data_IF_689737195445
#
_entry.id   IF_689737195445
#
_cell.length_a   1.000
_cell.length_b   1.000
_cell.length_c   1.000
_cell.angle_alpha   90.00
_cell.angle_beta   90.00
_cell.angle_gamma   90.00
#
_symmetry.space_group_name_H-M   'P 1'
#
loop_
_entity.id
_entity.type
_entity.pdbx_description
1 polymer ?
#
# COMPACT_ATOMS: atom_id res chain seq x y z
N UNK A 1 -12.82 -8.15 40.70
CA UNK A 1 -13.84 -9.95 40.76
C UNK A 1 -14.80 -9.87 39.10
N UNK A 2 -14.84 -10.71 38.64
CA UNK A 2 -15.33 -10.97 37.63
C UNK A 2 -15.85 -10.29 36.95
N UNK A 3 -15.41 -11.15 35.42
CA UNK A 3 -15.36 -11.13 33.87
C UNK A 3 -16.99 -10.94 33.40
N UNK A 4 -17.30 -10.19 32.46
CA UNK A 4 -17.93 -10.16 31.90
C UNK A 4 -17.26 -10.23 30.55
N UNK A 5 -16.62 -11.75 29.82
CA UNK A 5 -16.80 -11.56 28.13
C UNK A 5 -17.97 -12.32 28.02
N UNK A 6 -18.36 -11.64 26.67
CA UNK A 6 -20.12 -12.15 26.36
C UNK A 6 -19.55 -13.58 26.05
N UNK A 7 -20.74 -14.38 26.41
CA UNK A 7 -20.34 -16.04 26.09
C UNK A 7 -19.86 -16.09 24.37
N UNK A 8 -18.62 -16.47 24.54
CA UNK A 8 -18.29 -17.34 22.87
C UNK A 8 -18.79 -18.82 22.69
N UNK A 9 -20.27 -18.68 23.17
CA UNK A 9 -20.92 -20.32 22.98
C UNK A 9 -21.42 -20.57 21.40
N UNK A 10 -21.06 -19.23 20.87
CA UNK A 10 -21.68 -20.03 18.84
C UNK A 10 -21.30 -18.92 18.28
N UNK A 11 -19.66 -18.66 18.00
CA UNK A 11 -18.88 -18.46 16.92
C UNK A 11 -19.59 -18.75 15.82
N UNK A 12 -20.13 -17.95 14.87
CA UNK A 12 -20.09 -18.30 12.94
C UNK A 12 -19.22 -18.66 12.83
N UNK A 13 -18.92 -19.73 12.01
CA UNK A 13 -17.67 -20.29 11.54
C UNK A 13 -17.47 -18.91 10.50
N UNK A 14 -18.17 -18.07 9.90
CA UNK A 14 -18.01 -16.73 9.43
C UNK A 14 -17.19 -15.74 10.36
N UNK A 15 -17.38 -15.69 11.72
CA UNK A 15 -16.75 -14.74 12.56
C UNK A 15 -15.45 -15.05 12.43
N UNK A 16 -15.23 -16.16 12.91
CA UNK A 16 -13.89 -16.48 12.84
C UNK A 16 -12.99 -16.59 11.42
N UNK A 17 -13.43 -16.49 10.76
CA UNK A 17 -12.41 -15.95 9.08
C UNK A 17 -12.49 -15.12 9.09
N UNK A 18 -13.66 -13.91 9.68
CA UNK A 18 -13.40 -12.39 9.33
C UNK A 18 -12.31 -12.11 10.02
N UNK A 19 -12.10 -12.40 11.54
CA UNK A 19 -11.32 -12.13 12.73
C UNK A 19 -9.77 -12.65 11.89
N UNK A 20 -9.69 -14.12 11.24
CA UNK A 20 -8.31 -14.30 10.46
C UNK A 20 -8.08 -13.66 9.55
N UNK A 21 -9.03 -13.37 8.34
CA UNK A 21 -8.66 -12.36 7.49
C UNK A 21 -8.28 -10.85 7.81
N UNK A 22 -8.63 -10.38 8.82
CA UNK A 22 -8.38 -8.77 9.32
C UNK A 22 -7.30 -9.56 10.13
N UNK A 23 -6.87 -10.25 10.72
CA UNK A 23 -5.57 -10.24 11.53
C UNK A 23 -4.44 -10.46 10.82
N UNK A 24 -4.81 -11.42 9.75
CA UNK A 24 -3.56 -11.55 8.60
C UNK A 24 -3.56 -9.96 7.55
N UNK A 25 -4.30 -9.34 7.33
CA UNK A 25 -4.41 -8.10 6.59
C UNK A 25 -3.64 -7.44 7.46
N UNK A 26 -3.55 -7.15 8.58
CA UNK A 26 -2.66 -6.39 9.44
C UNK A 26 -0.83 -6.84 9.69
N UNK A 27 -1.05 -8.55 9.82
CA UNK A 27 0.39 -9.02 9.61
C UNK A 27 0.65 -8.67 8.82
N UNK A 28 0.18 -9.18 7.49
CA UNK A 28 0.69 -8.43 6.21
C UNK A 28 1.55 -6.80 6.10
N UNK A 29 0.45 -6.11 6.20
CA UNK A 29 1.02 -4.88 6.02
C UNK A 29 1.90 -4.31 6.78
N UNK A 30 1.81 -4.93 8.23
CA UNK A 30 3.53 -5.17 9.06
C UNK A 30 4.48 -5.12 8.09
N UNK A 31 4.86 -6.73 7.57
CA UNK A 31 5.35 -6.90 7.12
C UNK A 31 5.63 -6.32 6.00
N UNK A 32 4.79 -5.52 5.55
CA UNK A 32 5.61 -4.35 4.31
C UNK A 32 6.18 -3.34 4.72
N UNK A 33 5.49 -2.68 5.81
CA UNK A 33 6.60 -1.88 6.57
C UNK A 33 7.91 -2.12 7.14
N UNK A 34 8.00 -3.32 7.52
CA UNK A 34 9.21 -3.98 7.99
C UNK A 34 10.01 -4.33 6.57
N UNK A 35 9.81 -4.91 5.11
CA UNK A 35 10.57 -5.05 4.46
C UNK A 35 10.78 -3.53 4.11
N UNK A 36 10.30 -2.66 4.08
CA UNK A 36 10.50 -1.20 3.70
C UNK A 36 11.57 -0.14 4.45
N UNK A 37 11.16 -1.00 6.01
CA UNK A 37 12.40 -0.07 6.73
C UNK A 37 13.66 0.11 6.71
N UNK A 38 14.36 -1.06 6.14
CA UNK A 38 15.93 -0.89 5.80
C UNK A 38 16.01 -0.05 4.61
N UNK A 39 15.08 0.26 3.67
CA UNK A 39 15.99 1.58 2.69
C UNK A 39 14.89 3.10 2.87
N UNK A 40 14.62 3.04 4.40
CA UNK A 40 14.24 4.03 4.83
C UNK A 40 12.65 5.01 3.94
N UNK A 41 11.66 3.76 3.68
CA UNK A 41 10.62 3.66 3.33
C UNK A 41 9.47 3.03 3.97
N UNK A 42 8.39 4.01 4.24
CA UNK A 42 7.40 3.28 4.81
C UNK A 42 6.15 3.32 3.47
N UNK A 43 4.88 2.17 3.86
CA UNK A 43 4.25 1.78 2.44
C UNK A 43 3.55 3.12 1.68
N UNK A 44 2.97 3.73 2.36
CA UNK A 44 2.83 4.98 1.72
C UNK A 44 3.55 6.27 0.81
N UNK A 45 5.03 5.99 1.10
CA UNK A 45 5.66 6.65 0.92
C UNK A 45 6.41 5.43 -0.58
N UNK A 46 6.63 4.67 -0.32
CA UNK A 46 6.76 3.50 -1.50
C UNK A 46 5.88 3.97 -2.63
N UNK A 47 4.54 3.74 -2.32
CA UNK A 47 3.55 3.72 -3.02
C UNK A 47 3.28 5.19 -4.37
N UNK A 48 3.72 6.16 -3.29
CA UNK A 48 3.44 7.47 -4.14
C UNK A 48 4.67 7.16 -5.03
N UNK A 49 5.74 7.35 -4.60
CA UNK A 49 7.52 6.89 -5.69
C UNK A 49 7.41 5.88 -6.89
N UNK A 50 6.60 4.56 -6.19
CA UNK A 50 6.22 3.55 -7.67
C UNK A 50 5.03 4.79 -8.40
N UNK A 51 4.10 4.70 -8.36
CA UNK A 51 3.08 5.51 -9.22
C UNK A 51 4.07 7.17 -9.91
N UNK A 52 4.68 7.71 -9.27
CA UNK A 52 5.52 9.03 -10.12
C UNK A 52 6.40 8.22 -11.16
N UNK A 53 6.92 6.98 -10.53
CA UNK A 53 7.81 6.05 -11.26
C UNK A 53 7.20 5.68 -12.75
N UNK A 54 5.92 4.84 -12.85
CA UNK A 54 5.13 4.78 -13.60
C UNK A 54 4.55 5.51 -14.62
N UNK A 55 4.39 6.66 -13.94
CA UNK A 55 4.29 7.91 -14.60
C UNK A 55 5.50 8.46 -15.36
N UNK A 56 5.95 8.46 -15.18
CA UNK A 56 7.25 8.54 -15.69
C UNK A 56 7.58 9.92 -16.22
N UNK A 57 7.04 10.51 -15.33
CA UNK A 57 6.90 12.60 -15.36
C UNK A 57 5.98 12.68 -13.97
N UNK A 58 6.38 13.73 -13.49
CA UNK A 58 6.01 14.81 -12.67
C UNK A 58 4.50 14.55 -12.68
N UNK A 59 3.50 14.53 -11.64
CA UNK A 59 2.05 14.07 -11.39
C UNK A 59 1.73 15.89 -10.33
N UNK A 60 0.78 16.08 -10.92
CA UNK A 60 -0.23 16.78 -9.51
C UNK A 60 -0.32 16.08 -8.15
N UNK A 61 -0.60 16.76 -7.86
CA UNK A 61 -0.94 16.12 -6.27
C UNK A 61 -2.93 15.16 -6.30
N UNK A 62 -3.20 16.15 -6.95
CA UNK A 62 -4.84 15.39 -7.19
C UNK A 62 -4.43 13.75 -8.21
N UNK A 63 -3.15 14.23 -9.03
CA UNK A 63 -3.79 12.72 -9.78
C UNK A 63 -2.81 11.81 -9.14
N UNK A 64 -1.84 12.37 -8.40
CA UNK A 64 -1.23 11.47 -7.61
C UNK A 64 -2.07 11.07 -6.52
N UNK A 65 -3.20 11.51 -5.48
CA UNK A 65 -3.87 11.27 -4.59
C UNK A 65 -4.97 10.17 -5.37
N UNK A 66 -5.22 10.34 -6.97
CA UNK A 66 -6.45 9.19 -7.22
C UNK A 66 -5.80 8.17 -7.51
N UNK A 67 -4.50 8.12 -8.00
CA UNK A 67 -3.52 7.12 -8.07
C UNK A 67 -3.62 6.03 -7.20
N UNK A 68 -2.99 6.68 -5.69
CA UNK A 68 -3.30 6.22 -4.08
C UNK A 68 -4.21 5.87 -3.14
N UNK A 69 -5.40 5.79 -3.87
CA UNK A 69 -6.78 5.09 -3.63
C UNK A 69 -6.70 4.40 -2.36
N UNK A 70 -5.88 3.54 -2.43
CA UNK A 70 -5.71 2.56 -1.25
C UNK A 70 -4.67 3.03 -0.06
N UNK A 71 -4.45 4.60 -0.29
CA UNK A 71 -3.55 4.93 0.89
C UNK A 71 -4.22 5.61 1.82
N UNK A 72 -4.77 5.51 2.40
CA UNK A 72 -5.45 6.21 3.86
C UNK A 72 -4.40 7.39 4.48
N UNK A 73 -3.96 8.13 3.52
CA UNK A 73 -3.00 9.31 3.81
C UNK A 73 -3.26 10.29 3.10
N UNK A 74 -3.33 12.18 3.78
CA UNK A 74 -3.39 13.17 2.95
C UNK A 74 -2.40 13.30 2.31
N UNK A 75 -2.23 13.65 0.55
CA UNK A 75 -1.45 13.62 -0.14
C UNK A 75 -0.49 14.90 0.13
N UNK A 76 -0.74 15.90 0.28
CA UNK A 76 -0.08 17.21 1.04
C UNK A 76 1.32 16.69 2.03
N UNK A 77 0.92 16.09 2.98
CA UNK A 77 1.66 16.27 3.51
C UNK A 77 2.32 15.11 3.97
N UNK A 78 2.34 14.01 2.73
CA UNK A 78 3.11 12.75 1.88
C UNK A 78 3.76 13.28 1.44
N UNK A 79 3.46 14.21 0.34
CA UNK A 79 4.64 14.90 -0.39
C UNK A 79 5.47 15.75 0.15
N UNK A 80 5.07 16.40 1.50
CA UNK A 80 5.72 17.50 2.31
C UNK A 80 6.72 16.32 2.89
N UNK A 81 6.54 15.13 3.48
CA UNK A 81 7.47 14.33 3.90
C UNK A 81 8.15 13.91 3.02
N UNK A 82 7.90 13.91 1.73
CA UNK A 82 8.90 12.77 0.84
C UNK A 82 9.88 14.23 0.11
N UNK A 83 9.11 15.35 0.37
CA UNK A 83 9.95 16.20 -0.12
C UNK A 83 10.93 16.50 0.64
N UNK A 84 10.39 16.71 2.31
CA UNK A 84 12.04 16.91 3.01
C UNK A 84 13.12 15.84 3.23
N UNK A 85 12.37 14.48 3.01
CA UNK A 85 13.19 13.14 2.76
C UNK A 85 14.11 13.77 1.56
N UNK A 86 14.07 14.72 0.38
CA UNK A 86 15.01 14.47 -0.98
C UNK A 86 14.09 13.91 -1.52
N UNK A 87 13.25 12.98 -2.12
CA UNK A 87 12.68 12.07 -2.48
C UNK A 87 12.17 12.51 -3.59
N UNK A 88 11.57 13.61 -3.71
CA UNK A 88 10.46 14.22 -4.43
C UNK A 88 10.86 15.59 -4.56
N UNK A 89 10.85 16.28 -5.24
CA UNK A 89 11.12 17.87 -5.75
C UNK A 89 9.32 18.26 -6.59
N UNK A 90 9.11 19.79 -5.97
CA UNK A 90 7.72 20.08 -6.22
C UNK A 90 8.46 21.25 -7.18
N UNK A 91 7.34 21.20 -8.39
CA UNK A 91 7.20 22.63 -9.19
C UNK A 91 5.99 23.15 -9.33
N UNK A 92 5.56 24.02 -9.55
CA UNK A 92 4.47 24.88 -10.18
C UNK A 92 4.20 24.47 -11.46
N UNK A 93 2.89 24.11 -11.86
CA UNK A 93 2.49 23.75 -13.37
C UNK A 93 2.84 24.56 -14.26
N UNK A 94 3.35 24.18 -15.59
CA UNK A 94 3.17 25.46 -16.32
C UNK A 94 1.60 26.59 -16.97
N UNK A 95 0.69 25.21 -16.84
CA UNK A 95 -0.48 25.96 -17.28
C UNK A 95 -1.26 26.61 -16.20
N UNK A 96 -1.13 26.19 -14.77
CA UNK A 96 -1.73 26.48 -13.78
C UNK A 96 -0.83 27.22 -12.65
N UNK A 97 -0.45 27.58 -12.20
CA UNK A 97 0.45 27.96 -10.66
C UNK A 97 -0.20 28.22 -9.26
N UNK A 98 -1.15 27.28 -9.77
CA UNK A 98 -2.13 27.00 -8.56
C UNK A 98 -1.96 25.61 -7.83
N UNK A 99 -1.46 24.90 -9.35
CA UNK A 99 -1.40 23.46 -9.23
C UNK A 99 0.20 23.29 -8.50
N UNK A 100 0.23 22.84 -8.03
CA UNK A 100 1.44 21.78 -7.92
C UNK A 100 1.58 20.47 -8.27
N UNK A 101 2.86 20.26 -8.53
CA UNK A 101 3.65 18.57 -9.18
C UNK A 101 4.84 18.06 -8.31
N UNK A 102 4.38 16.94 -8.12
CA UNK A 102 5.75 16.48 -7.23
C UNK A 102 6.37 15.68 -8.77
N UNK A 103 7.79 15.28 -8.95
CA UNK A 103 8.52 15.03 -9.30
C UNK A 103 9.08 14.36 -8.48
N UNK A 104 9.66 12.92 -8.89
CA UNK A 104 10.70 11.98 -8.26
C UNK A 104 12.12 12.63 -8.83
N UNK A 105 13.08 12.41 -7.57
CA UNK A 105 14.39 12.73 -7.79
C UNK A 105 15.41 11.17 -8.01
N UNK A 106 16.53 11.70 -8.40
CA UNK A 106 17.83 10.79 -8.57
C UNK A 106 17.51 9.85 -7.14
N UNK A 107 17.64 10.21 -6.01
CA UNK A 107 17.40 9.74 -4.48
C UNK A 107 16.03 9.19 -4.32
N UNK A 108 15.15 9.50 -4.77
CA UNK A 108 13.84 9.27 -4.87
C UNK A 108 13.41 7.50 -5.47
N UNK A 109 14.27 7.57 -6.73
CA UNK A 109 14.08 6.87 -7.53
C UNK A 109 14.56 5.54 -7.00
N UNK A 110 16.18 6.07 -6.74
CA UNK A 110 17.22 4.69 -6.28
C UNK A 110 16.36 3.94 -4.96
N UNK A 111 15.98 4.88 -3.92
CA UNK A 111 14.96 4.38 -2.76
C UNK A 111 13.67 3.18 -3.47
N UNK A 112 12.87 4.00 -4.22
CA UNK A 112 11.96 3.08 -5.08
C UNK A 112 12.21 2.08 -5.53
N UNK A 113 13.70 1.76 -6.42
CA UNK A 113 14.79 0.55 -6.87
C UNK A 113 14.62 -0.18 -5.55
N UNK A 114 15.28 0.04 -4.65
CA UNK A 114 15.62 -0.82 -3.71
C UNK A 114 14.46 -1.20 -2.77
N UNK A 115 13.76 -0.27 -2.58
CA UNK A 115 11.66 -1.19 -1.96
C UNK A 115 11.30 -2.19 -2.58
N UNK A 116 11.40 -1.83 -4.06
CA UNK A 116 10.79 -2.27 -4.89
C UNK A 116 11.12 -3.99 -4.82
N UNK A 117 13.07 -3.97 -4.61
CA UNK A 117 13.38 -5.54 -4.46
C UNK A 117 12.94 -5.91 -3.05
N UNK A 118 12.92 -5.60 -2.24
CA UNK A 118 12.46 -5.93 -0.51
C UNK A 118 10.92 -6.36 -0.73
N UNK A 119 10.21 -5.62 -1.88
CA UNK A 119 8.28 -5.97 -1.51
C UNK A 119 8.55 -7.22 -2.60
N UNK A 120 9.82 -7.61 -3.45
CA UNK A 120 9.88 -8.27 -4.23
C UNK A 120 10.11 -10.10 -4.03
N UNK A 121 10.81 -9.78 -2.70
CA UNK A 121 11.32 -10.67 -2.16
C UNK A 121 10.04 -11.29 -0.92
N UNK A 122 9.37 -10.19 -0.07
CA UNK A 122 8.13 -10.65 0.82
C UNK A 122 6.92 -11.16 0.05
N UNK A 123 7.23 -10.59 -1.32
CA UNK A 123 6.03 -11.23 -2.55
C UNK A 123 6.17 -12.73 -2.82
N UNK A 124 7.44 -13.27 -2.85
CA UNK A 124 8.18 -14.50 -2.59
C UNK A 124 7.82 -15.03 -1.59
N UNK A 125 8.44 -14.87 -0.88
CA UNK A 125 8.15 -15.77 0.56
C UNK A 125 6.26 -15.95 1.09
N UNK A 126 5.72 -14.94 0.81
CA UNK A 126 4.14 -15.39 0.78
C UNK A 126 3.93 -16.30 -0.27
N UNK A 127 3.89 -15.91 -1.50
CA UNK A 127 3.75 -17.18 -2.79
C UNK A 127 4.62 -18.65 -2.38
N UNK A 128 5.36 -18.74 -1.70
CA UNK A 128 5.67 -19.63 -1.16
C UNK A 128 5.05 -20.78 -0.43
N UNK A 129 4.57 -19.62 0.92
CA UNK A 129 3.65 -20.28 1.74
C UNK A 129 2.31 -20.58 1.13
N UNK A 130 2.10 -20.08 0.07
CA UNK A 130 0.58 -20.29 -0.80
C UNK A 130 0.74 -21.64 -1.71
N UNK A 131 1.95 -22.09 -1.73
CA UNK A 131 1.93 -23.37 -2.64
C UNK A 131 1.07 -24.38 -2.38
N UNK A 132 0.60 -25.05 -3.53
CA UNK A 132 -0.51 -25.82 -3.26
C UNK A 132 -2.12 -25.54 -2.85
N UNK A 133 -2.48 -24.52 -2.42
CA UNK A 133 -3.54 -24.00 -1.52
C UNK A 133 -4.39 -23.57 -3.22
N UNK A 134 -5.70 -24.09 -3.24
CA UNK A 134 -6.95 -23.34 -3.99
C UNK A 134 -7.04 -22.32 -4.10
N UNK A 135 -6.59 -21.21 -4.87
CA UNK A 135 -6.11 -19.70 -4.65
C UNK A 135 -7.36 -19.16 -5.53
N UNK A 136 -7.92 -20.11 -6.16
CA UNK A 136 -9.36 -19.84 -7.35
C UNK A 136 -10.34 -19.61 -5.96
N UNK A 137 -10.42 -20.70 -5.16
CA UNK A 137 -11.50 -20.32 -3.79
C UNK A 137 -10.71 -19.78 -3.03
N UNK A 138 -10.03 -19.36 -3.15
CA UNK A 138 -9.27 -18.16 -1.76
C UNK A 138 -9.47 -16.99 -2.34
N UNK A 139 -9.63 -16.20 -3.65
CA UNK A 139 -10.14 -15.22 -4.61
C UNK A 139 -11.46 -14.81 -4.56
N UNK A 140 -12.29 -15.99 -4.53
CA UNK A 140 -13.80 -16.22 -4.71
C UNK A 140 -13.95 -15.85 -3.30
N UNK A 141 -13.72 -16.12 -2.37
CA UNK A 141 -13.95 -15.52 -0.72
C UNK A 141 -13.38 -14.29 -0.42
N UNK A 142 -12.54 -13.38 -1.25
CA UNK A 142 -12.17 -12.25 -0.92
C UNK A 142 -12.66 -11.20 -1.40
N UNK A 143 -13.58 -11.61 -2.89
CA UNK A 143 -14.14 -11.00 -3.93
C UNK A 143 -15.69 -11.29 -3.06
N UNK A 144 -15.97 -12.08 -2.42
CA UNK A 144 -17.37 -12.53 -1.59
C UNK A 144 -17.76 -11.03 -0.39
N UNK A 145 -16.11 -10.93 0.30
CA UNK A 145 -15.97 -10.33 1.34
C UNK A 145 -15.51 -8.73 0.35
N UNK A 146 -15.59 -8.46 -0.72
CA UNK A 146 -15.51 -6.39 -1.22
C UNK A 146 -14.49 -6.28 -1.85
N UNK A 147 -13.35 -7.17 -2.07
CA UNK A 147 -11.28 -7.22 -1.97
C UNK A 147 -11.80 -6.50 -3.76
N UNK A 148 -13.23 -6.51 -4.39
CA UNK A 148 -12.35 -6.01 -6.04
C UNK A 148 -12.23 -4.59 -5.80
N UNK A 149 -12.51 -3.69 -4.88
CA UNK A 149 -12.25 -2.16 -4.95
C UNK A 149 -10.59 -2.22 -5.03
N UNK A 150 -10.25 -3.39 -3.95
CA UNK A 150 -8.45 -3.46 -3.44
C UNK A 150 -8.01 -3.63 -5.04
N UNK A 151 -8.33 -4.69 -5.57
CA UNK A 151 -7.36 -4.72 -7.32
C UNK A 151 -7.74 -3.89 -8.07
N UNK A 152 -8.99 -2.75 -7.91
CA UNK A 152 -8.68 -1.34 -8.69
C UNK A 152 -7.68 -0.73 -8.49
N UNK A 153 -7.23 -0.78 -7.26
CA UNK A 153 -6.02 -0.03 -7.00
C UNK A 153 -4.64 -0.54 -7.08
N UNK A 154 -4.50 -1.77 -7.64
CA UNK A 154 -3.39 -2.66 -8.30
C UNK A 154 -3.01 -3.01 -9.34
N UNK A 155 -4.62 -2.63 -10.21
CA UNK A 155 -4.16 -2.81 -11.38
C UNK A 155 -3.39 -2.14 -12.87
N UNK A 156 -3.32 -1.03 -12.14
CA UNK A 156 -2.38 -0.07 -12.92
C UNK A 156 -0.97 -0.46 -12.54
N UNK A 157 -0.94 -1.44 -11.80
CA UNK A 157 0.95 -1.86 -12.19
C UNK A 157 1.42 -2.69 -13.34
#
# INVERSE_FOLDING_TARGET
MNKIIPNLGSERPTDRLVHLLVGTAHGLEKRYEEALAPVGLTGPKFGALSKLVQAGSSLSLGELAERLTCVRSNITQLVDRLEADGLVERSEDPADRRTVRAGITELGLEKQIAGAKMIANLLEEVASSLKGLDLDAFERVLNALGAFNVLACYKDA
#
